data_IF_327079938931
#
_entry.id   IF_327079938931
#
_cell.length_a   1.000
_cell.length_b   1.000
_cell.length_c   1.000
_cell.angle_alpha   90.00
_cell.angle_beta   90.00
_cell.angle_gamma   90.00
#
_symmetry.space_group_name_H-M   'P 1'
#
loop_
_entity.id
_entity.type
_entity.pdbx_description
1 polymer ?
#
# COMPACT_ATOMS: atom_id res chain seq x y z
N UNK A 1 -4.51 -15.68 -42.81
CA UNK A 1 -4.12 -16.26 -41.67
C UNK A 1 -4.19 -14.40 -40.35
N UNK A 2 -3.99 -13.73 -40.84
CA UNK A 2 -3.95 -12.53 -39.60
C UNK A 2 -5.27 -12.25 -38.87
N UNK A 3 -6.79 -12.54 -39.52
CA UNK A 3 -7.71 -12.10 -39.04
C UNK A 3 -8.26 -13.07 -38.09
N UNK A 4 -7.84 -14.78 -38.00
CA UNK A 4 -7.86 -15.61 -37.30
C UNK A 4 -7.29 -15.51 -35.52
N UNK A 5 -6.13 -14.94 -35.96
CA UNK A 5 -5.17 -14.81 -34.79
C UNK A 5 -6.02 -13.81 -34.05
N UNK A 6 -6.66 -12.64 -34.60
CA UNK A 6 -7.20 -11.61 -33.78
C UNK A 6 -8.51 -11.79 -32.84
N UNK A 7 -9.27 -12.66 -34.07
CA UNK A 7 -10.56 -12.95 -33.39
C UNK A 7 -9.66 -14.10 -32.00
N UNK A 8 -8.88 -15.00 -32.08
CA UNK A 8 -8.22 -15.85 -30.91
C UNK A 8 -7.44 -14.95 -29.89
N UNK A 9 -7.31 -14.07 -29.69
CA UNK A 9 -6.55 -12.71 -29.17
C UNK A 9 -7.75 -12.35 -28.20
N UNK A 10 -8.99 -11.83 -28.85
CA UNK A 10 -10.10 -11.51 -28.23
C UNK A 10 -10.99 -12.31 -27.39
N UNK A 11 -10.78 -13.67 -27.62
CA UNK A 11 -11.55 -14.65 -26.96
C UNK A 11 -10.94 -14.99 -25.69
N UNK A 12 -9.55 -15.02 -25.85
CA UNK A 12 -8.57 -15.18 -24.75
C UNK A 12 -8.86 -14.20 -23.75
N UNK A 13 -8.64 -12.51 -24.08
CA UNK A 13 -8.83 -11.43 -23.10
C UNK A 13 -10.41 -11.57 -22.51
N UNK A 14 -11.51 -12.03 -23.51
CA UNK A 14 -12.78 -12.40 -22.74
C UNK A 14 -12.59 -13.65 -21.67
N UNK A 15 -11.91 -14.39 -21.95
CA UNK A 15 -12.13 -15.84 -20.91
C UNK A 15 -11.54 -15.21 -19.23
N UNK A 16 -9.76 -14.22 -19.68
CA UNK A 16 -9.21 -13.31 -18.67
C UNK A 16 -9.96 -12.39 -18.20
N UNK A 17 -11.03 -11.58 -18.72
CA UNK A 17 -12.19 -10.91 -17.72
C UNK A 17 -12.92 -11.32 -17.40
N UNK A 18 -14.00 -13.06 -17.90
CA UNK A 18 -15.27 -13.59 -17.02
C UNK A 18 -14.66 -14.25 -15.85
N UNK A 19 -12.88 -14.64 -15.94
CA UNK A 19 -12.75 -15.21 -14.41
C UNK A 19 -12.08 -14.17 -13.63
N UNK A 20 -11.74 -12.76 -14.03
CA UNK A 20 -11.50 -12.41 -12.51
C UNK A 20 -12.45 -11.00 -12.44
N UNK A 21 -13.69 -11.95 -12.25
CA UNK A 21 -15.36 -11.02 -12.56
C UNK A 21 -15.12 -9.37 -11.48
N UNK A 22 -14.11 -9.63 -10.26
CA UNK A 22 -14.27 -8.38 -9.16
C UNK A 22 -13.66 -7.89 -9.55
N UNK A 23 -12.50 -7.97 -10.84
CA UNK A 23 -11.44 -6.72 -11.02
C UNK A 23 -11.50 -5.96 -12.28
N UNK A 24 -12.69 -6.47 -13.07
CA UNK A 24 -12.97 -5.87 -14.37
C UNK A 24 -14.15 -5.13 -14.56
N UNK A 25 -14.36 -3.86 -14.65
CA UNK A 25 -15.72 -3.37 -14.50
C UNK A 25 -16.11 -2.38 -16.34
N UNK A 26 -16.73 -3.20 -16.79
CA UNK A 26 -17.30 -2.44 -18.23
C UNK A 26 -17.92 -0.85 -18.31
N UNK A 27 -17.32 -0.23 -18.69
CA UNK A 27 -18.38 0.63 -19.09
C UNK A 27 -18.09 1.43 -20.76
N UNK A 28 -19.04 1.91 -20.79
CA UNK A 28 -19.71 2.10 -22.36
C UNK A 28 -19.09 3.36 -22.59
N UNK A 29 -18.34 2.89 -24.10
CA UNK A 29 -17.53 4.03 -24.82
C UNK A 29 -18.02 5.36 -25.11
N UNK A 30 -19.04 6.18 -24.42
CA UNK A 30 -19.73 7.37 -24.77
C UNK A 30 -19.50 7.44 -23.04
N UNK A 31 -18.55 7.71 -22.26
CA UNK A 31 -18.68 8.60 -21.22
C UNK A 31 -17.98 9.77 -21.21
N UNK A 32 -17.85 10.26 -20.74
CA UNK A 32 -17.06 11.64 -20.24
C UNK A 32 -15.53 11.29 -19.35
N UNK A 33 -14.76 11.86 -19.55
CA UNK A 33 -13.05 11.96 -19.05
C UNK A 33 -13.87 12.00 -17.64
N UNK A 34 -14.58 12.62 -17.10
CA UNK A 34 -15.04 12.75 -15.49
C UNK A 34 -15.68 11.66 -14.90
N UNK A 35 -16.42 11.03 -16.25
CA UNK A 35 -17.39 9.61 -15.80
C UNK A 35 -16.23 8.78 -15.32
N UNK A 36 -15.99 8.27 -16.34
CA UNK A 36 -13.87 7.79 -16.30
C UNK A 36 -12.69 7.28 -15.05
N UNK A 37 -13.01 9.18 -14.77
CA UNK A 37 -11.98 9.14 -13.40
C UNK A 37 -12.58 8.95 -12.31
N UNK A 38 -13.90 8.75 -12.08
CA UNK A 38 -14.90 8.43 -10.89
C UNK A 38 -14.90 7.04 -10.58
N UNK A 39 -15.16 6.40 -12.03
CA UNK A 39 -15.41 5.01 -12.33
C UNK A 39 -13.92 4.33 -12.18
N UNK A 40 -12.71 4.69 -12.43
CA UNK A 40 -11.65 4.14 -12.01
C UNK A 40 -11.12 4.03 -10.53
N UNK A 41 -11.81 5.23 -10.09
CA UNK A 41 -11.78 6.02 -8.05
C UNK A 41 -12.66 4.77 -7.37
N UNK A 42 -13.57 4.30 -8.34
CA UNK A 42 -14.50 3.40 -8.17
C UNK A 42 -14.21 1.42 -7.98
N UNK A 43 -13.04 1.49 -8.82
CA UNK A 43 -12.21 0.04 -9.27
C UNK A 43 -10.73 -0.11 -8.09
N UNK A 44 -10.18 1.46 -8.36
CA UNK A 44 -9.14 1.17 -7.56
C UNK A 44 -9.46 0.68 -5.72
N UNK A 45 -9.19 -0.32 -5.35
CA UNK A 45 -9.90 -0.90 -4.22
C UNK A 45 -9.22 -0.48 -2.93
N UNK A 46 -10.13 -0.15 -2.41
CA UNK A 46 -10.35 1.30 -1.81
C UNK A 46 -10.13 0.64 -0.32
N UNK A 47 -9.72 -0.82 0.03
CA UNK A 47 -8.96 -1.28 1.55
C UNK A 47 -8.18 -2.60 1.29
N UNK A 48 -7.49 -2.21 0.78
CA UNK A 48 -6.33 -3.51 1.19
C UNK A 48 -5.97 -3.85 1.99
N UNK A 49 -6.64 -4.74 2.54
CA UNK A 49 -6.05 -5.32 3.86
C UNK A 49 -4.62 -5.29 4.71
N UNK A 50 -4.64 -4.43 6.05
CA UNK A 50 -3.51 -4.73 6.74
C UNK A 50 -2.45 -5.89 6.57
N UNK A 51 -3.28 -6.76 6.64
CA UNK A 51 -2.31 -7.93 5.50
C UNK A 51 -1.45 -8.31 4.63
N UNK A 52 -2.29 -7.61 3.51
CA UNK A 52 -2.10 -7.81 2.09
C UNK A 52 -0.44 -6.67 2.07
N UNK A 53 -1.39 -5.81 2.58
CA UNK A 53 -0.16 -4.66 2.67
C UNK A 53 1.39 -5.10 3.63
N UNK A 54 1.29 -5.99 4.42
CA UNK A 54 2.87 -6.59 5.06
C UNK A 54 2.92 -7.94 4.19
N UNK A 55 2.72 -8.38 3.37
CA UNK A 55 3.09 -9.38 2.60
C UNK A 55 3.62 -8.51 1.35
N UNK A 56 2.80 -7.36 0.57
CA UNK A 56 2.92 -6.38 -0.57
C UNK A 56 4.50 -5.67 0.10
N UNK A 57 4.48 -5.19 1.19
CA UNK A 57 5.86 -4.45 1.58
C UNK A 57 6.55 -5.20 2.04
N UNK A 58 6.96 -6.70 2.07
CA UNK A 58 7.53 -7.19 3.08
C UNK A 58 8.11 -6.70 4.34
N UNK A 59 7.28 -6.22 5.32
CA UNK A 59 7.64 -5.62 6.57
C UNK A 59 7.80 -6.53 7.44
N UNK A 60 8.60 -6.64 8.42
CA UNK A 60 8.97 -7.16 9.82
C UNK A 60 7.88 -7.31 11.00
N UNK A 61 7.73 -7.59 11.41
CA UNK A 61 6.26 -7.84 12.56
C UNK A 61 6.79 -6.94 13.76
N UNK A 62 8.50 -7.00 14.10
CA UNK A 62 8.87 -5.85 14.64
C UNK A 62 8.99 -4.63 14.36
N UNK A 63 9.06 -4.39 12.87
CA UNK A 63 8.77 -2.70 12.52
C UNK A 63 7.63 -2.64 13.07
N UNK A 64 6.25 -3.57 12.39
CA UNK A 64 4.91 -3.09 12.82
C UNK A 64 4.91 -2.41 14.62
N UNK A 65 5.96 -3.05 14.96
CA UNK A 65 5.72 -3.07 16.40
C UNK A 65 5.85 -1.86 16.61
N UNK A 66 7.54 -1.38 16.15
CA UNK A 66 7.68 -0.07 16.44
C UNK A 66 6.55 0.94 16.03
N UNK A 67 6.13 0.91 15.15
CA UNK A 67 5.24 1.75 14.20
C UNK A 67 4.25 1.98 15.02
N UNK A 68 3.68 1.11 16.06
CA UNK A 68 2.62 0.94 16.76
C UNK A 68 2.27 1.56 18.28
N UNK A 69 4.06 1.46 18.91
CA UNK A 69 4.31 1.83 20.29
C UNK A 69 4.59 3.87 19.67
N UNK A 70 5.27 3.90 18.72
CA UNK A 70 5.36 5.23 17.88
C UNK A 70 3.90 6.05 17.73
N UNK A 71 2.66 5.09 17.23
CA UNK A 71 1.91 6.16 17.12
C UNK A 71 1.24 6.71 18.64
N UNK A 72 1.40 5.36 19.91
CA UNK A 72 0.76 5.84 20.80
C UNK A 72 1.84 6.85 21.97
N UNK A 73 2.82 7.67 21.70
CA UNK A 73 3.38 8.62 21.87
C UNK A 73 4.91 7.64 22.12
N UNK A 74 5.60 6.53 22.25
CA UNK A 74 6.16 6.25 22.98
C UNK A 74 7.52 7.02 22.06
N UNK A 75 8.47 7.01 22.96
CA UNK A 75 10.11 7.05 22.42
C UNK A 75 10.97 6.18 22.28
N UNK A 76 12.06 6.05 21.25
CA UNK A 76 12.89 5.11 20.91
C UNK A 76 13.28 4.46 21.89
N UNK A 77 14.00 4.89 23.14
CA UNK A 77 14.19 4.50 24.49
C UNK A 77 13.23 3.11 24.56
N UNK A 78 12.48 3.94 24.95
CA UNK A 78 11.08 2.97 25.28
C UNK A 78 10.68 1.81 24.47
N UNK A 79 10.63 2.19 23.24
CA UNK A 79 9.84 0.90 22.18
C UNK A 79 11.43 -0.15 22.32
N UNK A 80 12.53 0.38 22.20
CA UNK A 80 13.86 -0.63 22.33
C UNK A 80 13.35 -1.67 23.65
N UNK A 81 13.35 -1.07 24.85
CA UNK A 81 12.53 -1.92 25.59
C UNK A 81 11.65 -2.73 25.96
N UNK A 82 10.41 -2.25 25.16
CA UNK A 82 9.20 -2.73 25.17
C UNK A 82 9.41 -4.18 24.22
N UNK A 83 10.24 -3.99 22.47
CA UNK A 83 10.57 -5.00 21.78
C UNK A 83 11.73 -5.61 22.10
N UNK A 84 12.30 -5.51 23.50
CA UNK A 84 13.59 -6.24 23.99
C UNK A 84 14.46 -6.05 22.86
N UNK A 85 15.14 -4.67 22.25
CA UNK A 85 16.10 -4.67 21.59
C UNK A 85 17.22 -3.09 22.34
N UNK A 86 17.97 -3.15 21.17
CA UNK A 86 18.67 -1.76 21.28
C UNK A 86 18.08 -0.70 20.61
N UNK A 87 18.28 0.32 21.09
CA UNK A 87 18.45 1.77 20.47
C UNK A 87 18.50 1.72 19.19
N UNK A 88 19.98 1.75 18.76
CA UNK A 88 20.41 1.84 17.70
C UNK A 88 19.74 0.98 16.62
N UNK A 89 19.02 -0.13 17.43
CA UNK A 89 18.40 -0.84 16.39
C UNK A 89 17.09 -0.66 16.22
N UNK A 90 16.38 0.34 16.91
CA UNK A 90 15.04 1.02 16.64
C UNK A 90 15.20 1.79 15.26
N UNK A 91 16.32 2.55 15.92
CA UNK A 91 16.66 3.90 14.88
C UNK A 91 17.06 2.69 13.13
N UNK A 92 17.46 1.92 13.19
CA UNK A 92 17.56 0.90 11.76
C UNK A 92 16.27 0.74 11.04
N UNK A 93 15.23 0.07 12.01
CA UNK A 93 13.86 -0.04 11.98
C UNK A 93 13.12 0.69 10.96
N UNK A 94 13.59 2.41 11.81
CA UNK A 94 12.46 3.33 11.35
C UNK A 94 13.43 4.17 9.95
N UNK A 95 14.63 4.10 9.38
CA UNK A 95 14.87 3.73 8.22
C UNK A 95 14.75 2.90 7.57
N UNK A 96 14.57 1.41 7.59
CA UNK A 96 13.74 0.09 7.00
C UNK A 96 12.24 0.77 6.53
N UNK A 97 12.05 1.28 7.72
CA UNK A 97 10.26 1.53 7.45
C UNK A 97 9.73 2.78 6.38
N UNK A 98 10.69 4.07 6.82
CA UNK A 98 10.79 4.92 5.81
C UNK A 98 11.17 4.45 4.21
N UNK A 99 12.03 3.64 4.35
CA UNK A 99 12.32 3.26 2.69
C UNK A 99 11.12 2.36 2.41
N UNK A 100 10.36 1.28 3.06
CA UNK A 100 9.48 0.77 2.60
C UNK A 100 8.23 1.86 2.18
N UNK A 101 8.03 2.31 2.98
CA UNK A 101 6.99 3.33 2.81
C UNK A 101 7.37 4.58 1.84
N UNK A 102 8.37 4.84 1.40
CA UNK A 102 8.76 5.63 -0.04
C UNK A 102 8.71 6.97 0.96
N UNK A 103 8.78 7.51 2.43
CA UNK A 103 8.84 8.21 3.31
C UNK A 103 10.01 9.57 2.90
N UNK A 104 10.62 10.17 2.51
CA UNK A 104 11.35 11.56 2.33
C UNK A 104 11.65 12.67 3.20
N UNK A 105 12.58 13.10 3.86
CA UNK A 105 12.88 14.62 4.14
C UNK A 105 12.41 15.13 3.41
N UNK A 106 11.62 15.91 3.70
CA UNK A 106 10.38 17.45 3.46
C UNK A 106 10.97 18.55 4.25
N UNK A 107 11.09 19.37 3.63
CA UNK A 107 11.62 20.75 4.17
C UNK A 107 10.40 21.02 5.36
N UNK A 108 10.69 21.60 6.81
CA UNK A 108 10.26 22.06 7.61
C UNK A 108 9.22 20.69 8.52
N UNK A 109 9.50 19.28 7.94
CA UNK A 109 8.23 18.51 8.33
C UNK A 109 9.29 17.49 9.20
N UNK A 110 8.54 17.12 10.66
CA UNK A 110 9.34 16.16 10.91
C UNK A 110 9.05 15.02 10.10
N UNK A 111 10.28 14.02 9.97
CA UNK A 111 10.03 12.62 9.37
C UNK A 111 9.13 11.34 9.87
N UNK A 112 9.17 11.59 11.75
CA UNK A 112 8.63 10.45 11.97
C UNK A 112 6.82 10.60 12.26
N UNK A 113 6.68 12.23 11.77
CA UNK A 113 5.45 12.05 12.09
C UNK A 113 4.59 12.20 10.42
N UNK A 114 5.54 12.06 9.58
CA UNK A 114 5.28 11.98 8.25
C UNK A 114 5.01 10.52 7.79
N UNK A 115 6.24 9.57 8.47
CA UNK A 115 6.15 8.20 8.36
C UNK A 115 4.81 7.83 9.29
N UNK A 116 4.46 8.08 10.18
CA UNK A 116 3.31 7.55 10.61
C UNK A 116 1.85 8.24 10.09
N UNK A 117 1.92 9.28 9.88
CA UNK A 117 0.72 9.70 8.93
C UNK A 117 0.68 8.54 7.67
N UNK A 118 1.66 8.16 6.80
CA UNK A 118 1.79 7.16 5.53
C UNK A 118 1.68 5.93 6.17
N UNK A 119 2.20 5.39 7.37
CA UNK A 119 1.77 4.24 7.80
C UNK A 119 0.34 3.94 8.03
N UNK A 120 -0.32 5.33 8.46
CA UNK A 120 -2.02 5.39 8.83
C UNK A 120 -2.73 4.86 7.33
N UNK A 121 -2.41 5.86 6.65
CA UNK A 121 -2.85 5.66 5.07
C UNK A 121 -2.72 4.56 4.31
N UNK A 122 -1.59 3.47 4.68
CA UNK A 122 -1.37 2.75 4.14
C UNK A 122 -2.03 1.19 5.34
N UNK A 123 -2.58 1.95 6.37
CA UNK A 123 -3.57 0.74 7.13
C UNK A 123 -2.54 0.23 7.63
N UNK A 124 -1.57 -0.07 8.49
CA UNK A 124 -0.49 -0.65 9.07
C UNK A 124 -0.46 -0.50 10.55
N UNK A 125 -1.42 0.92 11.49
CA UNK A 125 -1.75 0.99 11.99
C UNK A 125 -3.10 1.85 12.11
N UNK A 126 -3.72 1.98 13.39
CA UNK A 126 -5.20 2.67 13.54
C UNK A 126 -4.70 4.24 13.89
#
# INVERSE_FOLDING_TARGET
MMQIAYIKALVEIKQEIDREQDDFKIAETNLSEKEISIRVNWVLPREISTKELKAKLKLKQEWIEVLRLASEGFQDRVIAKQINTHDRTVRHYWTKIQNALDVYPEDGKNLRILTLKRAREEGLID
#
